data_IF_439135345262
#
_entry.id   IF_439135345262
#
_cell.length_a   1.000
_cell.length_b   1.000
_cell.length_c   1.000
_cell.angle_alpha   90.00
_cell.angle_beta   90.00
_cell.angle_gamma   90.00
#
_symmetry.space_group_name_H-M   'P 1'
#
loop_
_entity.id
_entity.type
_entity.pdbx_description
1 polymer ?
#
# COMPACT_ATOMS: atom_id res chain seq x y z
N UNK A 1 -14.92 12.19 -14.13
CA UNK A 1 -14.65 10.69 -13.27
C UNK A 1 -13.98 10.80 -11.64
N UNK A 2 -12.86 10.73 -11.80
CA UNK A 2 -11.79 11.23 -10.93
C UNK A 2 -12.28 12.18 -9.63
N UNK A 3 -12.77 13.39 -9.74
CA UNK A 3 -13.46 14.21 -9.14
C UNK A 3 -14.79 13.07 -7.57
N UNK A 4 -15.40 12.36 -8.54
CA UNK A 4 -16.39 11.71 -7.70
C UNK A 4 -15.85 10.77 -7.07
N UNK A 5 -14.64 10.43 -7.26
CA UNK A 5 -13.88 9.39 -6.64
C UNK A 5 -13.27 9.96 -5.17
N UNK A 6 -12.64 11.35 -5.52
CA UNK A 6 -11.65 11.89 -4.65
C UNK A 6 -12.88 12.47 -4.11
N UNK A 7 -14.14 12.91 -4.07
CA UNK A 7 -15.16 13.38 -2.85
C UNK A 7 -15.43 11.91 -2.14
N UNK A 8 -15.54 11.04 -2.62
CA UNK A 8 -15.98 9.82 -2.08
C UNK A 8 -14.89 9.41 -0.78
N UNK A 9 -13.60 9.79 -1.53
CA UNK A 9 -12.46 9.69 -0.52
C UNK A 9 -12.59 10.67 0.65
N UNK A 10 -13.00 11.72 0.38
CA UNK A 10 -13.18 12.89 1.16
C UNK A 10 -14.08 12.68 2.44
N UNK A 11 -15.49 11.88 2.14
CA UNK A 11 -16.57 11.43 2.55
C UNK A 11 -16.54 10.05 3.10
N UNK A 12 -15.44 9.54 3.12
CA UNK A 12 -15.04 8.30 4.00
C UNK A 12 -15.17 8.30 5.32
N UNK A 13 -15.58 7.47 6.24
CA UNK A 13 -15.73 7.48 7.69
C UNK A 13 -14.41 7.94 7.95
N UNK A 14 -14.38 8.38 9.03
CA UNK A 14 -13.04 8.86 9.95
C UNK A 14 -12.39 7.75 10.43
N UNK A 15 -13.01 6.62 10.53
CA UNK A 15 -12.55 5.24 11.30
C UNK A 15 -11.57 4.56 10.14
N UNK A 16 -12.49 4.62 8.51
CA UNK A 16 -12.24 3.75 7.47
C UNK A 16 -10.76 4.38 6.66
N UNK A 17 -10.90 5.73 6.90
CA UNK A 17 -9.75 6.91 6.49
C UNK A 17 -8.72 6.56 6.98
N UNK A 18 -8.78 5.99 8.46
CA UNK A 18 -7.41 6.09 9.81
C UNK A 18 -6.96 4.56 9.13
N UNK A 19 -7.62 3.68 9.23
CA UNK A 19 -7.31 2.35 9.03
C UNK A 19 -6.42 2.39 7.46
N UNK A 20 -6.81 2.79 6.62
CA UNK A 20 -6.81 2.82 5.24
C UNK A 20 -4.90 3.53 5.40
N UNK A 21 -4.98 4.95 5.84
CA UNK A 21 -4.11 5.79 5.86
C UNK A 21 -2.85 4.87 7.07
N UNK A 22 -2.84 3.84 8.06
CA UNK A 22 -2.11 3.45 8.57
C UNK A 22 -1.55 2.25 8.12
N UNK A 23 -2.41 1.00 6.86
CA UNK A 23 -1.68 0.19 6.29
C UNK A 23 -1.35 0.83 4.59
N UNK A 24 -1.55 2.30 4.25
CA UNK A 24 -0.88 2.77 3.92
C UNK A 24 0.68 2.94 4.30
N UNK A 25 0.69 3.36 5.48
CA UNK A 25 2.08 3.62 5.83
C UNK A 25 3.15 2.48 6.17
N UNK A 26 2.47 1.48 6.89
CA UNK A 26 2.98 0.09 6.33
C UNK A 26 3.51 -0.31 5.24
N UNK A 27 2.80 -0.31 4.37
CA UNK A 27 3.63 -0.70 2.88
C UNK A 27 4.09 0.47 2.35
N UNK A 28 3.90 1.33 2.56
CA UNK A 28 5.21 2.53 2.31
C UNK A 28 6.58 2.03 3.08
N UNK A 29 6.53 1.78 4.02
CA UNK A 29 7.69 1.23 5.30
C UNK A 29 8.45 0.24 5.02
N UNK A 30 7.20 -0.88 4.17
CA UNK A 30 7.92 -2.25 3.49
C UNK A 30 8.75 -1.45 2.02
N UNK A 31 8.21 -1.14 1.38
CA UNK A 31 8.86 -0.32 0.16
C UNK A 31 10.37 0.32 0.42
N UNK A 32 10.66 0.84 1.25
CA UNK A 32 11.21 1.46 1.63
C UNK A 32 12.13 0.39 1.87
N UNK A 33 12.47 -0.13 2.83
CA UNK A 33 13.30 -1.48 3.28
C UNK A 33 13.52 -1.80 2.20
N UNK A 34 12.77 -2.48 1.38
CA UNK A 34 12.88 -3.23 -0.09
C UNK A 34 13.49 -2.61 -0.77
N UNK A 35 13.95 -1.15 -1.01
CA UNK A 35 14.57 -0.09 -2.17
C UNK A 35 15.63 -0.19 -1.69
N UNK A 36 16.06 -0.22 -0.12
CA UNK A 36 17.69 -0.23 0.15
C UNK A 36 18.03 -1.01 0.22
N UNK A 37 17.63 -2.46 0.17
CA UNK A 37 18.30 -3.78 0.21
C UNK A 37 18.38 -3.95 -1.44
N UNK A 38 17.76 -3.25 -2.17
CA UNK A 38 17.87 -3.28 -4.03
C UNK A 38 18.89 -2.11 -4.44
N UNK A 39 19.50 -1.16 -3.49
CA UNK A 39 20.29 -0.54 -3.48
C UNK A 39 21.65 -0.93 -3.21
N UNK A 40 21.82 -1.85 -1.68
CA UNK A 40 22.55 -2.08 -1.69
C UNK A 40 23.47 -3.57 -2.39
N UNK A 41 22.53 -4.05 -3.05
CA UNK A 41 22.77 -5.08 -4.44
C UNK A 41 23.53 -4.36 -5.18
N UNK A 42 22.63 -2.92 -6.05
CA UNK A 42 23.55 -2.36 -7.00
C UNK A 42 25.18 -1.68 -6.14
N UNK A 43 25.29 -0.98 -5.37
CA UNK A 43 26.29 -0.84 -4.93
C UNK A 43 27.03 -1.67 -4.09
N UNK A 44 27.08 -2.89 -3.38
CA UNK A 44 27.80 -3.60 -3.00
C UNK A 44 28.40 -4.94 -3.22
N UNK A 45 27.16 -5.82 -3.87
CA UNK A 45 27.13 -7.23 -3.82
C UNK A 45 26.25 -7.77 -4.67
N UNK A 46 26.68 -8.12 -6.53
CA UNK A 46 26.05 -8.54 -7.09
C UNK A 46 25.70 -10.05 -6.95
N UNK A 47 24.99 -9.80 -6.09
CA UNK A 47 24.49 -11.45 -5.42
C UNK A 47 23.10 -11.42 -5.75
N UNK A 48 22.87 -12.68 -6.91
CA UNK A 48 21.17 -12.82 -7.57
C UNK A 48 20.20 -13.04 -6.34
N UNK A 49 20.13 -13.46 -5.40
CA UNK A 49 19.42 -13.74 -3.88
C UNK A 49 18.86 -12.54 -3.21
N UNK A 50 19.79 -11.57 -3.48
CA UNK A 50 19.32 -10.44 -2.50
C UNK A 50 18.49 -9.38 -3.64
N UNK A 51 19.01 -9.62 -4.73
CA UNK A 51 18.07 -8.90 -6.43
C UNK A 51 16.08 -9.53 -5.85
N UNK A 52 16.69 -10.73 -5.71
CA UNK A 52 15.14 -11.63 -5.98
C UNK A 52 14.15 -11.35 -5.00
N UNK A 53 15.05 -11.07 -3.04
CA UNK A 53 14.24 -11.26 -2.20
C UNK A 53 13.87 -9.46 -1.98
N UNK A 54 14.61 -8.85 -2.77
CA UNK A 54 14.28 -6.94 -2.54
C UNK A 54 13.46 -7.12 -3.84
N UNK A 55 13.16 -7.51 -4.58
CA UNK A 55 12.26 -7.33 -5.88
C UNK A 55 10.84 -8.32 -5.53
N UNK A 56 10.87 -9.03 -4.67
CA UNK A 56 9.67 -9.76 -4.31
C UNK A 56 9.16 -9.23 -3.74
N UNK A 57 9.75 -8.67 -2.01
CA UNK A 57 9.46 -7.64 -1.43
C UNK A 57 8.27 -6.64 -1.89
N UNK A 58 9.44 -5.72 -2.76
CA UNK A 58 8.77 -4.53 -3.58
C UNK A 58 7.36 -5.40 -4.13
N UNK A 59 7.12 -5.84 -4.76
CA UNK A 59 6.39 -6.20 -5.40
C UNK A 59 5.25 -6.61 -4.60
N UNK A 60 5.08 -7.59 -3.65
CA UNK A 60 4.24 -7.82 -2.23
C UNK A 60 3.71 -6.30 -1.61
N UNK A 61 4.65 -5.53 -1.50
CA UNK A 61 3.75 -4.05 -0.66
C UNK A 61 3.56 -3.62 -1.46
N UNK A 62 3.68 -3.42 -3.09
CA UNK A 62 2.56 -2.78 -4.02
C UNK A 62 1.09 -3.57 -4.31
N UNK A 63 1.54 -4.79 -4.05
CA UNK A 63 0.06 -5.66 -3.85
C UNK A 63 -1.18 -5.38 -2.93
N UNK A 64 -0.17 -5.46 -1.63
CA UNK A 64 -0.97 -4.78 -0.43
C UNK A 64 -1.31 -3.69 -0.80
N UNK A 65 -0.97 -2.78 -1.07
CA UNK A 65 -0.86 -1.19 -0.97
C UNK A 65 -2.44 -1.37 -1.78
N UNK A 66 -2.63 -1.34 -2.76
CA UNK A 66 -3.96 -1.39 -3.73
C UNK A 66 -4.52 -2.29 -2.85
N UNK A 67 -4.57 -3.69 -2.53
CA UNK A 67 -5.66 -4.51 -1.95
C UNK A 67 -6.26 -3.34 -0.47
N UNK A 68 -5.02 -2.90 0.16
CA UNK A 68 -5.79 -1.82 1.51
C UNK A 68 -6.61 -0.79 1.34
N UNK A 69 -6.40 -0.20 -0.03
CA UNK A 69 -7.26 0.72 -0.63
C UNK A 69 -8.52 0.22 -1.39
N UNK A 70 -8.93 -1.05 -1.86
CA UNK A 70 -9.78 -1.63 -2.60
C UNK A 70 -10.42 -2.34 -1.12
N UNK A 71 -9.79 -3.14 -0.22
CA UNK A 71 -10.89 -3.43 1.10
C UNK A 71 -11.37 -1.74 1.79
N UNK A 72 -10.41 -0.96 1.45
CA UNK A 72 -10.93 0.36 2.53
C UNK A 72 -12.33 0.76 1.97
N UNK A 73 -12.16 1.16 0.56
CA UNK A 73 -13.32 1.33 -0.19
C UNK A 73 -15.00 0.65 -0.52
N UNK A 74 -14.39 -0.73 -0.18
CA UNK A 74 -15.62 -1.92 -0.02
C UNK A 74 -16.00 -1.98 1.43
N UNK A 75 -15.43 -1.76 2.53
CA UNK A 75 -15.67 -1.14 4.33
C UNK A 75 -16.30 -0.17 4.57
N UNK A 76 -16.21 0.71 3.81
CA UNK A 76 -16.61 2.28 3.51
C UNK A 76 -18.43 2.07 2.99
N UNK A 77 -17.78 1.35 1.52
CA UNK A 77 -19.59 1.24 1.14
C UNK A 77 -20.27 0.48 1.84
N UNK A 78 -20.16 -0.50 2.61
CA UNK A 78 -20.52 -1.63 3.11
C UNK A 78 -21.66 -0.68 4.10
N UNK A 79 -20.44 0.01 5.15
CA UNK A 79 -20.70 0.85 6.55
C UNK A 79 -21.87 2.12 6.11
N UNK A 80 -21.80 2.47 4.87
CA UNK A 80 -22.91 3.61 4.48
C UNK A 80 -23.83 2.55 3.53
N UNK A 81 -24.03 1.73 3.49
CA UNK A 81 -25.35 0.78 2.92
C UNK A 81 -26.07 0.63 4.48
N UNK A 82 -25.33 0.60 5.79
CA UNK A 82 -25.62 -0.16 6.38
C UNK A 82 -26.47 0.66 7.26
N UNK A 83 -26.01 1.53 7.60
CA UNK A 83 -26.51 2.84 8.58
C UNK A 83 -27.51 3.99 7.72
#
# INVERSE_FOLDING_TARGET
MLKKIFNSFKNLDKLTKLIMNYGLKFCFFICIISFVILLTYNFSFTIPILFTIGFILFKLSLIWGIEFVICGFVVDGIKKQII
#
